data_IF_995471882015
#
_entry.id   IF_995471882015
#
_cell.length_a   1.000
_cell.length_b   1.000
_cell.length_c   1.000
_cell.angle_alpha   90.00
_cell.angle_beta   90.00
_cell.angle_gamma   90.00
#
_symmetry.space_group_name_H-M   'P 1'
#
loop_
_entity.id
_entity.type
_entity.pdbx_description
1 polymer ?
#
# COMPACT_ATOMS: atom_id res chain seq x y z
N UNK A 1 -2.53 33.42 21.85
CA UNK A 1 -0.85 33.07 21.80
C UNK A 1 -0.78 32.15 21.23
N UNK A 2 0.46 32.06 20.09
CA UNK A 2 0.67 31.05 19.88
C UNK A 2 1.30 29.80 20.79
N UNK A 3 1.40 28.67 20.62
CA UNK A 3 1.89 27.65 21.78
C UNK A 3 3.24 27.28 21.50
N UNK A 4 3.70 27.83 20.52
CA UNK A 4 5.55 27.67 20.35
C UNK A 4 6.20 28.77 21.05
N UNK A 5 5.33 29.90 21.13
CA UNK A 5 6.01 31.19 21.62
C UNK A 5 6.33 30.52 23.20
N UNK A 6 5.31 30.78 23.77
CA UNK A 6 5.24 30.38 24.92
C UNK A 6 6.32 28.79 25.47
N UNK A 7 6.34 28.18 23.84
CA UNK A 7 7.47 26.52 24.30
C UNK A 7 9.28 27.68 24.43
N UNK A 8 8.77 28.57 23.53
CA UNK A 8 10.54 29.26 23.61
C UNK A 8 10.60 30.08 24.45
N UNK A 9 9.47 30.79 24.89
CA UNK A 9 10.16 31.50 26.07
C UNK A 9 10.11 30.52 27.36
N UNK A 10 9.42 29.25 27.48
CA UNK A 10 9.74 28.50 28.31
C UNK A 10 11.07 27.64 28.69
N UNK A 11 11.73 27.30 27.21
CA UNK A 11 12.91 27.25 26.72
C UNK A 11 14.49 27.59 27.64
N UNK A 12 13.63 29.51 26.88
CA UNK A 12 14.63 30.42 27.51
C UNK A 12 14.74 30.37 28.97
N UNK A 13 13.61 30.29 29.63
CA UNK A 13 14.18 30.48 31.10
C UNK A 13 14.31 29.46 31.47
N UNK A 14 14.46 28.22 31.52
CA UNK A 14 14.93 26.91 31.37
C UNK A 14 16.49 26.89 30.94
N UNK A 15 16.55 27.50 29.78
CA UNK A 15 18.32 27.56 30.02
C UNK A 15 19.36 28.93 30.51
N UNK A 16 18.33 29.77 31.43
CA UNK A 16 18.84 30.51 32.02
C UNK A 16 18.91 30.00 33.17
N UNK A 17 18.63 28.76 33.94
CA UNK A 17 18.26 28.32 34.85
C UNK A 17 19.15 26.85 35.45
N UNK A 18 19.63 26.36 33.81
CA UNK A 18 20.33 24.96 33.99
C UNK A 18 21.61 25.05 33.09
N UNK A 19 23.14 25.21 33.52
CA UNK A 19 24.01 24.37 33.02
C UNK A 19 24.16 24.84 31.60
N UNK A 20 24.91 25.69 31.01
CA UNK A 20 25.48 25.97 29.55
C UNK A 20 25.20 25.94 28.08
N UNK A 21 25.51 26.86 27.63
CA UNK A 21 24.93 26.70 26.24
C UNK A 21 25.46 25.46 25.45
N UNK A 22 24.44 24.58 25.46
CA UNK A 22 24.51 23.50 24.43
C UNK A 22 24.55 24.04 22.92
N UNK A 23 25.54 23.77 22.35
CA UNK A 23 25.73 24.26 20.51
C UNK A 23 24.32 23.69 19.85
N UNK A 24 23.40 22.66 20.63
CA UNK A 24 22.23 22.15 19.91
C UNK A 24 21.22 23.83 20.03
N UNK A 25 20.97 24.32 21.11
CA UNK A 25 20.03 25.17 21.27
C UNK A 25 20.41 26.59 20.74
N UNK A 26 21.92 26.95 20.16
CA UNK A 26 21.85 27.62 19.39
C UNK A 26 21.37 27.62 18.43
N UNK A 27 21.72 26.78 17.32
CA UNK A 27 21.34 26.39 16.76
C UNK A 27 20.21 26.23 16.54
N UNK A 28 19.10 25.85 17.06
CA UNK A 28 17.68 25.95 17.43
C UNK A 28 17.47 27.57 17.15
N UNK A 29 17.70 28.35 18.03
CA UNK A 29 17.75 29.62 17.84
C UNK A 29 18.23 30.24 16.76
N UNK A 30 19.37 29.90 15.87
CA UNK A 30 19.29 30.57 14.78
C UNK A 30 18.47 29.81 13.74
N UNK A 31 18.10 28.43 13.51
CA UNK A 31 17.20 27.93 12.68
C UNK A 31 15.98 27.97 13.54
N UNK A 32 14.96 28.46 13.94
CA UNK A 32 14.04 27.70 14.26
C UNK A 32 13.05 26.88 13.79
N UNK A 33 12.54 26.24 14.54
CA UNK A 33 12.01 25.20 13.44
C UNK A 33 10.04 25.76 12.28
N UNK A 34 10.00 25.29 11.73
CA UNK A 34 8.66 26.07 10.94
C UNK A 34 7.59 25.32 11.76
N UNK A 35 6.73 26.53 12.19
CA UNK A 35 5.44 26.33 12.58
C UNK A 35 4.48 25.53 11.27
N UNK A 36 4.41 24.05 11.53
CA UNK A 36 3.11 23.48 10.77
C UNK A 36 2.18 23.41 11.66
N UNK A 37 0.81 24.48 11.69
CA UNK A 37 0.05 24.63 12.41
C UNK A 37 -0.86 22.84 11.95
N UNK A 38 -0.84 22.48 13.12
CA UNK A 38 -1.14 20.94 13.36
C UNK A 38 -3.13 21.81 13.65
N UNK A 39 -3.70 22.04 12.32
CA UNK A 39 -5.23 22.04 12.33
C UNK A 39 -5.60 20.31 13.19
N UNK A 40 -5.57 20.28 14.23
CA UNK A 40 -6.23 19.09 14.90
C UNK A 40 -7.50 18.76 14.80
N UNK A 41 -8.17 17.98 13.64
CA UNK A 41 -8.90 17.31 13.44
C UNK A 41 -9.79 17.48 11.73
N UNK A 42 -8.98 17.70 11.25
CA UNK A 42 -9.14 17.48 9.60
C UNK A 42 -8.25 16.55 8.78
N UNK A 43 -8.78 15.51 8.18
CA UNK A 43 -8.06 14.40 7.73
C UNK A 43 -8.26 15.42 6.64
N UNK A 44 -6.65 14.79 6.20
CA UNK A 44 -5.95 15.68 4.43
C UNK A 44 -7.10 14.80 3.94
N UNK A 45 -7.45 16.19 2.85
CA UNK A 45 -8.50 15.80 1.38
C UNK A 45 -7.75 14.98 0.59
N UNK A 46 -8.53 14.18 0.00
CA UNK A 46 -8.14 13.15 -0.98
C UNK A 46 -7.09 13.67 -2.43
N UNK A 47 -6.36 13.61 -2.52
CA UNK A 47 -6.25 14.33 -4.25
C UNK A 47 -6.55 13.32 -4.80
N UNK A 48 -7.58 14.03 -5.96
CA UNK A 48 -7.85 13.08 -7.34
C UNK A 48 -7.04 13.49 -8.39
N UNK A 49 -7.09 12.84 -9.16
CA UNK A 49 -6.15 13.05 -10.60
C UNK A 49 -7.31 12.65 -11.62
N UNK A 50 -7.24 13.63 -13.01
CA UNK A 50 -8.03 12.50 -14.31
C UNK A 50 -7.68 11.74 -14.66
N UNK A 51 -6.60 11.54 -14.38
CA UNK A 51 -5.98 10.07 -14.51
C UNK A 51 -6.54 8.60 -14.06
N UNK A 52 -7.34 8.66 -12.90
CA UNK A 52 -7.21 8.26 -12.07
C UNK A 52 -8.48 7.83 -12.49
N UNK A 53 -9.11 8.57 -13.20
CA UNK A 53 -10.91 7.69 -13.93
C UNK A 53 -10.80 6.72 -15.11
N UNK A 54 -9.30 7.77 -15.68
CA UNK A 54 -9.18 6.58 -17.10
C UNK A 54 -8.35 5.45 -16.51
N UNK A 55 -7.50 5.23 -15.76
CA UNK A 55 -7.03 4.11 -15.49
C UNK A 55 -8.00 3.20 -14.83
N UNK A 56 -9.09 3.74 -14.05
CA UNK A 56 -10.40 2.79 -13.40
C UNK A 56 -11.00 1.92 -15.17
N UNK A 57 -11.60 2.80 -15.60
CA UNK A 57 -11.87 2.54 -16.65
C UNK A 57 -11.18 1.46 -17.63
N UNK A 58 -9.56 1.77 -17.54
CA UNK A 58 -8.78 1.10 -18.30
C UNK A 58 -8.57 -0.64 -17.76
N UNK A 59 -8.32 -0.51 -16.11
CA UNK A 59 -8.91 -1.53 -15.71
C UNK A 59 -9.76 -2.70 -15.46
N UNK A 60 -10.84 -2.32 -15.48
CA UNK A 60 -12.71 -2.45 -15.49
C UNK A 60 -12.27 -3.48 -17.06
N UNK A 61 -11.35 -3.00 -18.34
CA UNK A 61 -11.60 -3.32 -19.40
C UNK A 61 -10.84 -4.29 -19.69
N UNK A 62 -9.58 -4.45 -19.55
CA UNK A 62 -8.24 -5.59 -19.50
C UNK A 62 -8.02 -5.61 -17.72
N UNK A 63 -8.52 -6.20 -17.14
CA UNK A 63 -8.31 -6.58 -15.50
C UNK A 63 -6.83 -7.61 -15.24
N UNK A 64 -6.38 -8.12 -16.46
CA UNK A 64 -5.19 -8.91 -16.19
C UNK A 64 -4.11 -7.71 -16.17
N UNK A 65 -4.28 -6.71 -16.80
CA UNK A 65 -3.62 -5.22 -16.07
C UNK A 65 -2.43 -5.16 -15.02
N UNK A 66 -3.33 -5.69 -14.04
CA UNK A 66 -3.12 -5.54 -12.47
C UNK A 66 -2.23 -6.56 -12.19
N UNK A 67 -2.22 -8.08 -13.04
CA UNK A 67 -1.18 -8.72 -13.10
C UNK A 67 0.40 -8.52 -13.42
N UNK A 68 0.56 -7.39 -14.25
CA UNK A 68 2.03 -6.67 -15.08
C UNK A 68 2.56 -6.57 -14.23
N UNK A 69 3.69 -7.30 -13.71
CA UNK A 69 4.80 -6.55 -12.95
C UNK A 69 5.30 -5.36 -12.87
N UNK A 70 5.56 -4.53 -11.79
CA UNK A 70 5.70 -3.15 -11.78
C UNK A 70 7.01 -2.64 -11.35
N UNK A 71 8.12 -2.46 -12.08
CA UNK A 71 9.45 -1.57 -11.58
C UNK A 71 9.29 -0.41 -11.07
N UNK A 72 9.30 -0.42 -10.05
CA UNK A 72 9.52 0.48 -9.01
C UNK A 72 10.56 1.93 -9.23
N UNK A 73 11.82 0.70 -9.10
CA UNK A 73 12.76 1.38 -9.59
C UNK A 73 13.77 1.96 -10.80
N UNK A 74 12.36 2.05 -12.06
CA UNK A 74 12.57 2.34 -13.54
C UNK A 74 12.12 3.85 -13.45
N UNK A 75 13.08 4.17 -14.43
CA UNK A 75 12.13 5.07 -14.85
C UNK A 75 11.23 5.20 -16.29
N UNK A 76 11.32 4.10 -16.69
CA UNK A 76 9.98 3.58 -17.55
C UNK A 76 8.87 3.62 -17.31
N UNK A 77 7.76 4.45 -17.80
CA UNK A 77 6.23 4.48 -17.12
C UNK A 77 6.40 3.01 -17.95
N UNK A 78 5.23 2.68 -16.73
CA UNK A 78 4.06 1.28 -16.63
C UNK A 78 3.05 1.97 -17.91
N UNK A 79 3.21 0.41 -18.68
CA UNK A 79 2.41 0.32 -19.59
C UNK A 79 0.85 0.70 -18.91
N UNK A 80 0.13 1.03 -18.34
CA UNK A 80 -1.32 1.64 -18.14
C UNK A 80 -0.83 2.82 -18.19
N UNK A 81 0.19 3.77 -17.46
CA UNK A 81 0.79 5.33 -17.90
C UNK A 81 0.60 5.62 -19.13
N UNK A 82 1.51 4.46 -19.76
CA UNK A 82 1.72 5.07 -20.58
C UNK A 82 0.48 5.04 -22.01
N UNK A 83 -0.43 4.34 -21.62
CA UNK A 83 -1.49 4.15 -22.33
C UNK A 83 -2.77 5.27 -21.86
N UNK A 84 -2.31 5.53 -20.25
CA UNK A 84 -3.47 7.01 -19.91
C UNK A 84 -2.79 8.34 -20.44
N UNK A 85 -1.45 8.56 -20.55
CA UNK A 85 -1.07 9.71 -20.79
C UNK A 85 -1.30 9.84 -22.41
N UNK A 86 -0.56 8.60 -23.06
CA UNK A 86 -1.34 8.77 -25.00
C UNK A 86 -2.93 9.27 -25.50
N UNK A 87 -3.75 8.33 -24.31
CA UNK A 87 -5.06 8.96 -24.35
C UNK A 87 -5.29 10.43 -24.27
N UNK A 88 -4.93 11.23 -23.17
CA UNK A 88 -4.86 12.59 -22.84
C UNK A 88 -4.32 13.17 -23.89
N UNK A 89 -3.10 13.12 -24.15
CA UNK A 89 -2.48 13.55 -25.46
C UNK A 89 -3.28 13.85 -26.85
N UNK A 90 -4.50 12.62 -26.99
CA UNK A 90 -5.42 13.19 -28.28
C UNK A 90 -6.56 13.66 -27.09
N UNK A 91 -7.13 13.48 -26.41
CA UNK A 91 -7.73 14.33 -25.72
C UNK A 91 -7.66 16.19 -25.85
N UNK A 92 -5.75 16.09 -25.55
CA UNK A 92 -5.88 17.51 -25.77
C UNK A 92 -5.95 17.93 -27.06
N UNK A 93 -5.76 16.98 -28.08
CA UNK A 93 -5.85 17.48 -29.42
C UNK A 93 -7.24 18.17 -29.62
N UNK A 94 -8.43 17.57 -28.56
CA UNK A 94 -9.90 18.49 -29.28
C UNK A 94 -10.42 16.65 -29.61
N UNK A 95 -9.97 15.29 -29.13
CA UNK A 95 -10.72 13.75 -29.17
C UNK A 95 -11.54 13.65 -28.58
N UNK A 96 -12.77 12.97 -28.59
CA UNK A 96 -13.66 12.68 -27.69
C UNK A 96 -12.63 11.88 -26.70
N UNK A 97 -13.09 11.85 -25.32
CA UNK A 97 -12.54 10.50 -24.72
C UNK A 97 -13.10 9.24 -25.08
N UNK A 98 -13.98 8.59 -25.46
CA UNK A 98 -14.43 7.74 -26.03
C UNK A 98 -13.44 7.11 -27.64
N UNK A 99 -13.49 7.98 -28.17
CA UNK A 99 -12.31 8.15 -29.43
C UNK A 99 -11.18 7.92 -28.88
N UNK A 100 -10.55 8.71 -28.47
CA UNK A 100 -8.99 8.46 -28.12
C UNK A 100 -8.82 7.31 -27.13
N UNK A 101 -9.59 6.61 -26.40
CA UNK A 101 -9.66 5.15 -26.01
C UNK A 101 -9.53 4.04 -26.98
N UNK A 102 -10.76 4.21 -27.78
CA UNK A 102 -10.43 3.56 -28.84
C UNK A 102 -9.37 3.01 -29.84
N UNK A 103 -8.62 4.41 -29.99
CA UNK A 103 -7.37 4.87 -30.93
C UNK A 103 -6.10 4.50 -30.06
N UNK A 104 -5.83 4.28 -28.53
CA UNK A 104 -4.89 3.58 -28.46
C UNK A 104 -5.14 2.49 -27.61
N UNK A 105 -6.28 1.91 -27.73
CA UNK A 105 -6.57 0.63 -27.45
C UNK A 105 -5.95 -0.51 -28.40
N UNK A 106 -6.55 0.02 -29.71
CA UNK A 106 -6.48 -0.44 -30.86
C UNK A 106 -4.72 -0.98 -31.04
N UNK A 107 -3.85 0.22 -30.88
CA UNK A 107 -2.51 -0.01 -31.15
C UNK A 107 -1.73 -0.52 -29.87
N UNK A 108 -2.24 -0.32 -28.36
CA UNK A 108 -1.53 -0.54 -27.33
C UNK A 108 -1.98 -2.16 -26.77
N UNK A 109 -2.97 -2.68 -26.92
CA UNK A 109 -3.78 -3.73 -26.22
C UNK A 109 -3.35 -5.00 -27.24
N UNK A 110 -2.75 -4.77 -28.30
CA UNK A 110 -1.98 -5.73 -28.79
C UNK A 110 -0.78 -6.27 -28.48
N UNK A 111 0.13 -5.24 -28.43
CA UNK A 111 1.16 -5.19 -27.95
C UNK A 111 1.71 -5.92 -26.43
N UNK A 112 0.31 -5.62 -25.54
CA UNK A 112 0.17 -5.79 -23.93
C UNK A 112 -0.10 -7.62 -23.89
N UNK A 113 -1.06 -8.16 -25.23
CA UNK A 113 -1.00 -9.67 -24.94
C UNK A 113 -0.24 -9.94 -25.68
N UNK A 114 1.10 -9.74 -26.82
CA UNK A 114 2.22 -9.99 -27.63
C UNK A 114 2.83 -10.74 -26.05
N UNK A 115 3.09 -9.30 -25.09
CA UNK A 115 4.02 -9.59 -24.11
C UNK A 115 3.62 -10.25 -23.01
N UNK A 116 2.35 -10.22 -22.95
CA UNK A 116 2.05 -11.61 -22.01
C UNK A 116 2.44 -12.91 -22.50
N UNK A 117 3.04 -13.31 -23.26
CA UNK A 117 4.25 -14.32 -24.12
C UNK A 117 5.15 -14.44 -23.72
N UNK A 118 5.49 -13.07 -23.27
CA UNK A 118 6.98 -13.27 -22.15
C UNK A 118 7.23 -13.82 -21.27
N UNK A 119 6.27 -14.63 -20.50
CA UNK A 119 5.89 -15.59 -19.91
C UNK A 119 6.02 -16.57 -20.76
N UNK A 120 7.27 -17.13 -21.11
CA UNK A 120 7.50 -18.77 -21.28
C UNK A 120 6.43 -19.10 -21.23
N UNK A 121 5.21 -19.72 -22.45
CA UNK A 121 4.22 -20.69 -22.01
C UNK A 121 4.83 -21.80 -20.98
N UNK A 122 3.88 -22.27 -20.06
CA UNK A 122 4.28 -23.56 -19.36
C UNK A 122 4.59 -24.84 -20.11
N UNK A 123 4.26 -24.60 -21.59
CA UNK A 123 4.85 -25.89 -22.35
C UNK A 123 6.55 -25.51 -22.89
N UNK A 124 6.44 -24.00 -23.19
CA UNK A 124 8.23 -23.71 -23.59
C UNK A 124 8.65 -24.35 -22.29
N UNK A 125 8.73 -23.49 -21.16
CA UNK A 125 9.81 -23.64 -19.98
C UNK A 125 9.35 -25.46 -19.46
N UNK A 126 8.44 -26.23 -20.27
CA UNK A 126 8.67 -27.62 -20.23
C UNK A 126 9.61 -28.01 -21.17
N UNK A 127 9.63 -27.17 -22.07
CA UNK A 127 10.60 -28.12 -23.28
C UNK A 127 12.07 -27.39 -22.85
N UNK A 128 12.08 -26.31 -22.77
CA UNK A 128 13.08 -25.36 -22.19
C UNK A 128 14.21 -26.19 -20.85
N UNK A 129 12.99 -27.07 -19.83
CA UNK A 129 13.56 -27.90 -18.98
C UNK A 129 14.32 -29.11 -19.55
N UNK A 130 13.80 -29.79 -20.48
CA UNK A 130 13.91 -31.02 -21.00
C UNK A 130 15.09 -30.84 -21.54
N UNK A 131 15.19 -29.85 -22.49
CA UNK A 131 16.37 -29.58 -23.44
C UNK A 131 18.12 -29.46 -22.34
N UNK A 132 17.47 -29.20 -21.00
CA UNK A 132 18.92 -28.73 -20.25
C UNK A 132 18.95 -30.07 -19.39
N UNK A 133 18.08 -30.77 -19.55
CA UNK A 133 18.28 -32.60 -19.16
C UNK A 133 19.05 -33.73 -19.74
N UNK A 134 18.82 -32.89 -21.36
CA UNK A 134 19.30 -33.87 -21.88
C UNK A 134 20.95 -33.68 -22.72
N UNK A 135 21.29 -32.46 -22.37
CA UNK A 135 22.82 -31.56 -22.38
C UNK A 135 23.33 -31.79 -21.24
N UNK A 136 23.30 -32.21 -20.03
CA UNK A 136 23.57 -32.92 -19.07
C UNK A 136 25.16 -31.72 -18.32
N UNK A 137 24.67 -30.66 -17.18
CA UNK A 137 25.57 -30.29 -16.56
C UNK A 137 24.60 -29.11 -15.81
N UNK A 138 24.45 -29.53 -14.74
CA UNK A 138 24.28 -27.64 -13.76
C UNK A 138 22.62 -28.19 -12.23
N UNK A 139 23.17 -28.63 -11.46
CA UNK A 139 22.52 -28.46 -10.07
C UNK A 139 21.45 -27.06 -10.17
N UNK A 140 20.37 -26.84 -11.44
CA UNK A 140 19.75 -25.58 -10.96
C UNK A 140 18.84 -25.70 -9.84
N UNK A 141 19.00 -24.38 -9.44
CA UNK A 141 17.81 -24.52 -7.75
C UNK A 141 15.81 -24.79 -8.19
N UNK A 142 15.90 -25.49 -6.70
CA UNK A 142 14.05 -26.08 -6.90
C UNK A 142 13.46 -24.65 -7.76
N UNK A 143 12.32 -24.65 -8.49
CA UNK A 143 11.52 -24.29 -9.05
C UNK A 143 10.65 -23.83 -8.08
N UNK A 144 10.07 -22.46 -7.91
CA UNK A 144 9.08 -21.71 -7.56
C UNK A 144 8.10 -22.51 -7.50
N UNK A 145 7.43 -23.46 -8.37
CA UNK A 145 6.46 -24.39 -8.80
C UNK A 145 6.23 -25.17 -7.34
N UNK A 146 7.64 -25.82 -6.87
CA UNK A 146 7.26 -26.99 -5.76
C UNK A 146 6.95 -26.59 -4.03
N UNK A 147 5.89 -25.39 -4.63
CA UNK A 147 5.44 -25.07 -2.67
C UNK A 147 4.33 -24.92 -2.64
N UNK A 148 3.22 -25.58 -3.27
CA UNK A 148 2.10 -26.40 -3.82
C UNK A 148 2.37 -27.18 -1.93
N UNK A 149 2.47 -26.76 -1.24
CA UNK A 149 2.08 -27.71 0.20
C UNK A 149 1.19 -27.92 0.57
N UNK A 150 0.77 -29.54 -0.23
CA UNK A 150 -0.98 -29.94 -0.16
C UNK A 150 -1.19 -29.69 1.41
N UNK A 151 -2.31 -29.54 1.62
CA UNK A 151 -3.13 -28.70 2.39
C UNK A 151 -3.45 -29.52 3.97
N UNK A 152 -2.77 -30.92 3.40
CA UNK A 152 -2.18 -32.05 4.23
C UNK A 152 -1.26 -32.10 5.39
N UNK A 153 -0.22 -31.61 4.52
CA UNK A 153 1.17 -31.07 5.34
C UNK A 153 0.63 -30.30 6.44
N UNK A 154 0.21 -29.22 6.20
CA UNK A 154 0.25 -28.64 7.46
C UNK A 154 -0.68 -28.97 8.59
N UNK A 155 -1.49 -29.92 8.45
CA UNK A 155 -2.22 -30.35 9.87
C UNK A 155 -1.07 -31.15 10.63
N UNK A 156 -0.06 -32.08 9.87
CA UNK A 156 0.96 -32.70 10.25
C UNK A 156 2.08 -31.82 11.06
N UNK A 157 2.17 -30.43 10.63
CA UNK A 157 2.87 -29.46 10.75
C UNK A 157 2.43 -29.11 12.46
N UNK A 158 1.52 -28.40 12.62
CA UNK A 158 0.43 -27.92 13.39
C UNK A 158 0.49 -28.80 14.30
N UNK A 159 0.38 -30.22 14.30
CA UNK A 159 0.12 -31.16 15.28
C UNK A 159 1.95 -31.50 15.83
N UNK A 160 2.59 -30.82 15.28
CA UNK A 160 4.05 -31.12 15.63
C UNK A 160 4.58 -30.15 16.70
N UNK A 161 3.85 -28.53 15.99
CA UNK A 161 4.56 -27.56 17.10
C UNK A 161 3.30 -27.12 18.29
N UNK A 162 2.46 -28.37 18.08
CA UNK A 162 1.48 -28.07 19.65
C UNK A 162 2.30 -29.01 20.47
N UNK A 163 2.89 -29.95 19.91
CA UNK A 163 3.56 -30.84 21.08
C UNK A 163 4.95 -30.25 21.56
N UNK A 164 5.41 -29.47 20.98
CA UNK A 164 7.09 -29.00 21.27
C UNK A 164 6.77 -27.42 22.85
N UNK A 165 5.10 -27.67 22.88
CA UNK A 165 4.65 -25.97 23.95
C UNK A 165 4.23 -27.01 24.99
N UNK A 166 4.31 -28.37 25.17
CA UNK A 166 3.78 -28.97 26.79
C UNK A 166 5.05 -29.45 27.71
N UNK A 167 6.29 -29.45 27.13
CA UNK A 167 7.23 -29.37 27.88
C UNK A 167 8.18 -28.58 28.84
N UNK A 168 6.94 -27.98 29.83
CA UNK A 168 7.21 -26.37 30.48
C UNK A 168 6.51 -26.27 31.74
N UNK A 169 5.43 -27.19 31.75
CA UNK A 169 4.53 -26.71 32.55
C UNK A 169 5.24 -27.42 34.23
N UNK A 170 6.07 -26.90 34.78
CA UNK A 170 7.05 -26.92 36.25
C UNK A 170 6.92 -25.91 36.82
N UNK A 171 5.95 -25.21 37.11
CA UNK A 171 6.04 -23.82 38.09
C UNK A 171 4.54 -23.23 38.53
N UNK A 172 4.56 -23.65 40.31
CA UNK A 172 3.83 -23.34 40.69
C UNK A 172 2.09 -22.24 40.76
N UNK A 173 1.53 -22.78 41.25
CA UNK A 173 0.01 -22.69 41.66
C UNK A 173 0.24 -21.26 42.82
N UNK A 174 0.30 -19.80 42.17
CA UNK A 174 -0.05 -18.75 42.59
C UNK A 174 -1.81 -17.80 42.74
N UNK A 175 -2.33 -18.05 43.61
CA UNK A 175 -3.99 -17.47 43.01
C UNK A 175 -3.82 -16.09 43.13
N UNK A 176 -3.92 -15.54 42.41
CA UNK A 176 -3.84 -14.27 41.82
C UNK A 176 -5.68 -13.79 42.19
N UNK A 177 -6.18 -12.81 43.23
CA UNK A 177 -7.46 -12.38 43.90
C UNK A 177 -7.90 -11.71 42.70
N UNK A 178 -9.46 -12.51 42.30
CA UNK A 178 -9.94 -11.32 41.09
C UNK A 178 -10.45 -10.22 41.85
N UNK A 179 -10.30 -8.94 40.77
CA UNK A 179 -10.40 -7.21 41.17
C UNK A 179 -10.97 -7.32 40.03
N UNK A 180 -12.63 -6.66 39.97
CA UNK A 180 -13.02 -4.99 39.33
C UNK A 180 -13.87 -5.63 37.50
N UNK A 181 -14.67 -6.53 37.72
CA UNK A 181 -15.30 -5.93 36.70
C UNK A 181 -15.78 -4.65 36.79
N UNK A 182 -14.91 -4.14 35.56
CA UNK A 182 -15.62 -2.34 35.02
C UNK A 182 -16.21 -2.89 33.67
N UNK A 183 -17.74 -2.86 33.85
CA UNK A 183 -18.71 -3.07 33.13
C UNK A 183 -18.25 -1.73 31.78
N UNK A 184 -18.05 -1.62 31.01
CA UNK A 184 -18.06 -0.77 29.58
C UNK A 184 -19.50 -0.80 29.21
N UNK A 185 -20.23 -0.16 29.36
CA UNK A 185 -21.74 0.16 29.15
C UNK A 185 -21.68 0.64 27.69
N UNK A 186 -22.46 0.19 26.77
CA UNK A 186 -22.13 0.96 25.22
C UNK A 186 -23.32 1.82 24.60
N UNK A 187 -23.40 2.79 25.27
CA UNK A 187 -24.42 4.16 24.89
C UNK A 187 -24.12 4.65 23.49
N UNK A 188 -24.97 4.90 23.24
CA UNK A 188 -25.96 5.46 22.93
C UNK A 188 -25.82 5.59 21.02
N UNK A 189 -26.84 4.61 20.33
CA UNK A 189 -27.32 4.85 18.74
C UNK A 189 -27.63 5.79 18.50
N UNK A 190 -26.99 7.10 17.66
CA UNK A 190 -27.25 8.17 17.18
C UNK A 190 -27.57 7.99 15.98
N UNK A 191 -29.32 8.27 16.01
CA UNK A 191 -29.59 8.08 14.69
C UNK A 191 -29.89 9.64 14.11
N UNK A 192 -29.02 9.86 12.92
CA UNK A 192 -29.31 11.18 12.11
C UNK A 192 -30.15 10.90 10.98
N UNK A 193 -31.29 11.31 11.42
CA UNK A 193 -32.73 11.68 10.72
C UNK A 193 -32.02 13.19 9.93
N UNK A 194 -32.11 13.11 9.14
CA UNK A 194 -31.44 14.19 8.21
C UNK A 194 -32.15 14.59 6.41
N UNK A 195 -33.36 15.27 6.35
CA UNK A 195 -34.75 15.92 5.64
C UNK A 195 -33.72 15.61 4.30
N UNK A 196 -34.29 15.16 3.09
CA UNK A 196 -34.65 15.15 1.67
C UNK A 196 -35.30 16.56 1.48
N UNK A 197 -34.87 17.70 1.28
CA UNK A 197 -35.87 18.50 0.58
C UNK A 197 -34.93 19.22 -0.60
N UNK A 198 -35.23 18.85 -1.79
CA UNK A 198 -36.13 19.03 -3.03
C UNK A 198 -36.28 20.79 -2.87
N UNK A 199 -35.86 21.50 -3.84
CA UNK A 199 -36.14 22.06 -5.01
C UNK A 199 -35.32 22.16 -6.16
N UNK A 200 -35.18 21.85 -7.12
CA UNK A 200 -36.75 22.67 -8.19
C UNK A 200 -36.40 24.06 -8.66
N UNK A 201 -35.35 24.36 -9.89
CA UNK A 201 -34.92 25.30 -10.52
C UNK A 201 -35.54 25.38 -11.55
N UNK A 202 -35.98 25.57 -12.37
CA UNK A 202 -36.42 26.15 -13.96
C UNK A 202 -35.66 26.22 -14.54
#
# INVERSE_FOLDING_TARGET
>A
MSAVRAMAERLHLTAQNAMLPSPINEAIVRCPPKDYSRERGKAPKPIEFEEDRLYKSLVSRVPGLLDQPVALASFAPPTARRFIQRQMQLMQKGMSRKDAALVVEATMIPAMQSTKGGQRSFLQTGQDDEEQLIHGGGLTCPSALRTTMNFTSWRHQAAADRASWDFGSGLSSTPMMAHGLIGWSPGSEMRIQGDSQHTGFS
#
